data_IF_131663947484
#
_entry.id   IF_131663947484
#
_cell.length_a   1.000
_cell.length_b   1.000
_cell.length_c   1.000
_cell.angle_alpha   90.00
_cell.angle_beta   90.00
_cell.angle_gamma   90.00
#
_symmetry.space_group_name_H-M   'P 1'
#
loop_
_entity.id
_entity.type
_entity.pdbx_description
1 polymer ?
#
# COMPACT_ATOMS: atom_id res chain seq x y z
N UNK A 1 -0.64 -10.49 1.91
CA UNK A 1 -1.47 -11.36 3.22
C UNK A 1 -2.13 -12.10 2.87
N UNK A 2 -3.47 -11.26 2.46
CA UNK A 2 -4.70 -12.16 1.59
C UNK A 2 -4.05 -13.14 0.70
N UNK A 3 -3.28 -13.37 -0.26
CA UNK A 3 -3.26 -14.20 -0.94
C UNK A 3 -2.56 -15.25 -0.39
N UNK A 4 -1.49 -15.46 0.85
CA UNK A 4 -1.24 -15.76 1.29
C UNK A 4 -2.30 -16.69 2.45
N UNK A 5 -2.77 -15.73 2.71
CA UNK A 5 -4.26 -16.95 3.37
C UNK A 5 -4.79 -18.02 2.38
N UNK A 6 -5.33 -17.44 1.68
CA UNK A 6 -5.90 -18.26 0.69
C UNK A 6 -4.71 -19.44 -0.01
N UNK A 7 -3.93 -19.39 0.02
CA UNK A 7 -3.36 -20.57 -0.26
C UNK A 7 -2.79 -21.90 0.76
N UNK A 8 -2.94 -21.29 1.86
CA UNK A 8 -2.81 -22.29 3.29
C UNK A 8 -4.70 -22.44 3.75
N UNK A 9 -5.33 -21.85 3.43
CA UNK A 9 -6.94 -22.08 3.51
C UNK A 9 -7.51 -21.87 2.66
N UNK A 10 -8.02 -22.30 1.23
CA UNK A 10 -8.79 -21.90 0.29
C UNK A 10 -10.26 -21.44 0.50
N UNK A 11 -10.88 -21.69 1.72
CA UNK A 11 -12.19 -21.55 2.20
C UNK A 11 -12.20 -20.31 3.02
N UNK A 12 -11.12 -20.05 3.38
CA UNK A 12 -11.23 -18.38 4.35
C UNK A 12 -12.10 -17.17 3.59
N UNK A 13 -12.97 -16.78 4.08
CA UNK A 13 -13.35 -15.18 4.22
C UNK A 13 -11.90 -14.39 4.32
N UNK A 14 -11.61 -13.78 3.14
CA UNK A 14 -11.09 -12.78 3.17
C UNK A 14 -11.65 -11.25 2.36
N UNK A 15 -11.14 -10.22 3.63
CA UNK A 15 -11.71 -9.16 3.22
C UNK A 15 -11.10 -7.95 3.44
N UNK A 16 -10.75 -7.62 1.78
CA UNK A 16 -9.91 -6.40 1.92
C UNK A 16 -10.61 -5.14 1.99
N UNK A 17 -10.28 -4.32 2.40
CA UNK A 17 -11.26 -3.05 2.51
C UNK A 17 -9.86 -1.16 2.35
N UNK A 18 -10.18 -0.61 1.87
CA UNK A 18 -9.88 0.54 2.00
C UNK A 18 -10.49 1.46 2.88
N UNK A 19 -9.71 1.88 3.76
CA UNK A 19 -10.63 2.99 5.03
C UNK A 19 -11.28 3.50 4.67
N UNK A 20 -11.29 5.07 3.54
CA UNK A 20 -11.98 5.57 3.08
C UNK A 20 -13.44 4.86 2.07
N UNK A 21 -13.37 3.84 1.89
CA UNK A 21 -13.95 2.78 1.50
C UNK A 21 -15.05 2.19 2.34
N UNK A 22 -14.64 1.63 3.62
CA UNK A 22 -14.89 1.51 4.97
C UNK A 22 -16.00 2.67 5.21
N UNK A 23 -15.78 3.50 5.46
CA UNK A 23 -16.07 4.78 5.99
C UNK A 23 -17.25 5.47 5.06
N UNK A 24 -17.30 5.05 4.16
CA UNK A 24 -18.44 5.39 3.29
C UNK A 24 -19.60 4.47 3.15
N UNK A 25 -19.06 3.03 3.38
CA UNK A 25 -20.21 2.03 3.77
C UNK A 25 -20.84 2.15 4.57
N UNK A 26 -20.12 3.10 5.67
CA UNK A 26 -20.66 3.11 7.43
C UNK A 26 -21.47 4.42 7.03
N UNK A 27 -21.08 5.15 6.70
CA UNK A 27 -21.75 6.73 7.00
C UNK A 27 -23.59 6.33 5.84
N UNK A 28 -23.13 5.62 4.12
CA UNK A 28 -23.96 5.10 3.66
C UNK A 28 -25.08 4.68 4.70
N UNK A 29 -24.39 3.46 5.17
CA UNK A 29 -25.39 2.14 5.83
C UNK A 29 -26.42 3.25 6.95
N UNK A 30 -25.89 4.05 7.56
CA UNK A 30 -26.44 4.98 9.08
C UNK A 30 -27.68 5.88 8.18
N UNK A 31 -27.50 6.40 7.37
CA UNK A 31 -28.38 6.87 6.02
C UNK A 31 -29.43 6.25 5.96
N UNK A 32 -29.59 5.13 5.36
CA UNK A 32 -30.39 4.09 5.00
C UNK A 32 -30.91 3.03 6.05
N UNK A 33 -30.20 3.07 7.48
CA UNK A 33 -30.36 2.38 8.82
C UNK A 33 -30.12 0.86 8.47
N UNK A 34 -29.49 0.47 8.11
CA UNK A 34 -28.63 -0.67 7.23
C UNK A 34 -27.27 -1.09 8.08
N UNK A 35 -26.73 -0.30 9.43
CA UNK A 35 -25.53 -0.42 9.73
C UNK A 35 -25.08 -1.70 10.21
N UNK A 36 -26.52 -2.50 10.63
CA UNK A 36 -26.44 -3.81 10.98
C UNK A 36 -25.96 -4.64 9.76
N UNK A 37 -26.33 -4.68 8.70
CA UNK A 37 -25.73 -5.20 7.89
C UNK A 37 -24.75 -5.32 7.25
N UNK A 38 -23.54 -3.92 7.51
CA UNK A 38 -22.52 -3.81 7.29
C UNK A 38 -21.45 -4.66 8.33
N UNK A 39 -22.07 -4.09 9.83
CA UNK A 39 -21.07 -4.89 10.55
C UNK A 39 -21.53 -6.62 10.43
N UNK A 40 -22.26 -7.34 9.86
CA UNK A 40 -22.27 -8.83 9.66
C UNK A 40 -21.48 -8.68 8.34
N UNK A 41 -21.21 -8.09 7.92
CA UNK A 41 -20.64 -8.32 6.47
C UNK A 41 -19.15 -8.30 7.25
N UNK A 42 -18.40 -7.25 7.83
CA UNK A 42 -17.22 -7.20 7.96
C UNK A 42 -17.00 -8.29 9.17
N UNK A 43 -17.82 -8.72 10.35
CA UNK A 43 -17.93 -9.26 11.42
C UNK A 43 -17.53 -10.96 10.57
N UNK A 44 -17.95 -11.30 9.30
CA UNK A 44 -18.14 -12.73 9.18
C UNK A 44 -16.64 -12.87 8.04
N UNK A 45 -16.00 -11.81 7.98
CA UNK A 45 -14.58 -12.51 8.05
C UNK A 45 -13.47 -13.00 8.46
N UNK A 46 -12.54 -14.34 7.69
CA UNK A 46 -11.96 -14.80 8.58
C UNK A 46 -10.65 -14.02 8.88
N UNK A 47 -10.14 -13.14 7.90
CA UNK A 47 -9.16 -12.36 7.89
C UNK A 47 -9.94 -11.04 7.25
N UNK A 48 -9.45 -9.69 7.72
CA UNK A 48 -9.69 -8.37 7.90
C UNK A 48 -8.56 -7.67 7.19
N UNK A 49 -8.53 -7.03 6.08
CA UNK A 49 -7.34 -6.17 6.05
C UNK A 49 -7.76 -4.79 5.89
N UNK A 50 -7.64 -4.14 6.43
CA UNK A 50 -8.02 -2.37 6.12
C UNK A 50 -6.80 -2.01 6.03
N UNK A 51 -6.67 -0.83 4.55
CA UNK A 51 -5.56 -0.05 4.24
C UNK A 51 -5.60 1.17 4.93
N UNK A 52 -4.22 1.85 5.23
CA UNK A 52 -4.59 3.71 5.54
C UNK A 52 -5.72 3.83 6.87
N UNK A 53 -5.46 2.70 8.00
CA UNK A 53 -6.57 2.93 8.74
C UNK A 53 -6.05 4.35 9.39
N UNK A 54 -5.23 4.91 9.69
CA UNK A 54 -5.06 6.30 9.94
C UNK A 54 -6.12 7.21 9.34
N UNK A 55 -6.16 7.09 8.61
CA UNK A 55 -7.63 8.01 7.70
C UNK A 55 -8.67 7.52 8.66
N UNK A 56 -9.24 6.84 9.59
CA UNK A 56 -10.43 6.79 10.33
C UNK A 56 -10.26 8.02 11.42
N UNK A 57 -9.13 9.17 11.54
CA UNK A 57 -9.35 9.88 12.27
C UNK A 57 -9.94 10.69 12.28
N UNK A 58 -10.50 11.26 13.25
CA UNK A 58 -11.40 12.97 13.16
C UNK A 58 -13.02 12.27 12.95
N UNK A 59 -13.36 10.85 12.36
CA UNK A 59 -14.26 10.45 11.97
C UNK A 59 -15.24 9.51 12.75
N UNK A 60 -15.02 9.98 13.98
CA UNK A 60 -16.47 9.72 15.57
C UNK A 60 -17.28 8.22 15.19
N UNK A 61 -18.21 8.70 14.57
CA UNK A 61 -19.08 6.92 13.46
C UNK A 61 -18.58 6.39 13.31
N UNK A 62 -17.47 6.61 12.20
CA UNK A 62 -16.85 5.35 11.86
C UNK A 62 -15.71 4.59 12.42
N UNK A 63 -15.49 5.16 13.84
CA UNK A 63 -14.28 4.62 14.82
C UNK A 63 -15.51 3.86 15.75
N UNK A 64 -16.42 4.48 16.24
CA UNK A 64 -17.31 3.89 17.09
C UNK A 64 -17.74 2.60 16.75
N UNK A 65 -17.89 2.29 14.95
CA UNK A 65 -18.57 1.16 14.38
C UNK A 65 -17.29 0.40 14.16
N UNK A 66 -16.03 0.76 13.85
CA UNK A 66 -14.71 -0.11 13.65
C UNK A 66 -14.61 -0.70 14.95
N UNK A 67 -14.49 0.29 16.08
CA UNK A 67 -14.27 -0.36 17.17
C UNK A 67 -15.08 -1.95 17.88
N UNK A 68 -17.01 -1.47 17.26
CA UNK A 68 -17.26 -2.98 17.47
C UNK A 68 -16.85 -4.33 16.60
N UNK A 69 -16.82 -3.53 15.42
CA UNK A 69 -16.45 -4.90 14.22
C UNK A 69 -15.07 -5.21 15.15
N UNK A 70 -14.32 -4.65 15.35
CA UNK A 70 -12.54 -4.86 15.80
C UNK A 70 -12.77 -5.64 16.85
N UNK A 71 -13.44 -5.95 18.00
CA UNK A 71 -13.94 -6.32 19.17
C UNK A 71 -14.43 -7.77 18.87
N UNK A 72 -15.04 -7.82 18.07
CA UNK A 72 -15.87 -8.78 17.54
C UNK A 72 -15.10 -9.67 17.56
N UNK A 73 -14.16 -9.44 15.73
CA UNK A 73 -13.05 -10.21 15.33
C UNK A 73 -12.07 -10.82 16.43
N UNK A 74 -11.61 -9.73 17.42
CA UNK A 74 -11.07 -10.08 18.22
C UNK A 74 -11.29 -11.11 19.19
N UNK A 75 -12.32 -11.16 19.81
CA UNK A 75 -12.85 -11.96 20.57
C UNK A 75 -13.08 -13.68 20.05
N UNK A 76 -13.56 -13.33 18.75
CA UNK A 76 -13.62 -14.68 18.53
C UNK A 76 -12.37 -15.48 17.66
N UNK A 77 -11.26 -14.48 17.67
CA UNK A 77 -9.87 -15.36 17.22
C UNK A 77 -9.78 -14.99 15.83
N UNK A 78 -10.80 -14.13 15.33
CA UNK A 78 -10.24 -13.57 13.68
C UNK A 78 -8.95 -12.95 13.23
N UNK A 79 -8.37 -12.91 12.21
CA UNK A 79 -6.97 -12.43 11.59
C UNK A 79 -7.64 -11.13 11.45
N UNK A 80 -7.10 -9.76 11.61
CA UNK A 80 -6.98 -8.24 11.71
C UNK A 80 -5.40 -8.05 11.32
N UNK A 81 -5.27 -7.37 10.22
CA UNK A 81 -4.08 -6.62 9.65
C UNK A 81 -4.78 -5.35 9.11
N UNK A 82 -3.94 -4.41 9.55
CA UNK A 82 -4.19 -2.75 9.30
C UNK A 82 -2.50 -2.43 8.51
N UNK A 83 -2.42 -1.32 7.65
CA UNK A 83 -1.62 -0.57 7.38
C UNK A 83 -1.52 0.39 7.94
N UNK A 84 -0.65 1.37 8.27
CA UNK A 84 -0.54 2.63 8.63
C UNK A 84 0.71 3.66 8.15
N UNK A 85 1.05 4.78 7.75
CA UNK A 85 1.64 5.55 7.76
C UNK A 85 2.86 5.69 8.52
N UNK A 86 2.33 5.86 10.11
CA UNK A 86 2.76 6.18 11.53
C UNK A 86 2.46 5.30 12.42
N UNK A 87 2.93 5.06 13.86
CA UNK A 87 2.51 4.41 14.79
C UNK A 87 0.91 5.00 15.35
N UNK A 88 0.46 3.95 15.72
CA UNK A 88 -0.96 4.42 15.87
C UNK A 88 -1.37 5.26 17.14
N UNK A 89 -0.03 5.46 18.34
CA UNK A 89 0.06 6.61 19.38
C UNK A 89 0.21 7.87 18.63
N UNK A 90 0.61 7.99 17.92
CA UNK A 90 0.98 9.17 17.00
C UNK A 90 -0.19 10.06 15.85
N UNK A 91 -1.33 9.27 15.94
CA UNK A 91 -2.67 9.49 15.20
C UNK A 91 -3.57 10.51 16.13
N UNK A 92 -3.28 11.57 15.56
CA UNK A 92 -4.13 12.76 15.55
C UNK A 92 -5.85 12.46 15.81
N UNK A 93 -6.41 12.92 16.70
CA UNK A 93 -7.89 12.49 16.32
C UNK A 93 -8.53 11.23 16.11
N UNK A 94 -7.68 10.04 16.75
CA UNK A 94 -7.67 8.98 17.19
C UNK A 94 -8.04 8.69 18.63
N UNK A 95 -9.18 8.09 18.56
CA UNK A 95 -9.86 7.51 19.88
C UNK A 95 -9.06 6.77 20.59
N UNK A 96 -8.72 7.01 22.09
CA UNK A 96 -7.79 5.93 23.17
C UNK A 96 -7.80 4.82 23.15
N UNK A 97 -8.69 4.23 22.97
CA UNK A 97 -9.57 3.17 22.86
C UNK A 97 -9.02 2.47 21.99
N UNK A 98 -9.04 3.03 20.35
CA UNK A 98 -9.05 2.09 19.17
C UNK A 98 -7.29 2.31 19.25
N UNK A 99 -6.44 3.57 19.60
CA UNK A 99 -4.94 3.35 19.95
C UNK A 99 -4.61 2.02 21.05
N UNK A 100 -4.92 1.87 21.80
CA UNK A 100 -5.06 1.18 22.63
C UNK A 100 -4.50 -0.29 21.88
N UNK A 101 -5.92 -1.19 21.19
CA UNK A 101 -6.00 -1.90 20.56
C UNK A 101 -5.12 -2.30 19.37
N UNK A 102 -4.95 -1.30 18.67
CA UNK A 102 -3.76 -1.27 17.89
C UNK A 102 -2.22 -1.34 18.26
N UNK A 103 -2.59 -0.68 19.45
CA UNK A 103 -1.36 -1.03 19.94
C UNK A 103 -0.71 -2.45 20.68
N UNK A 104 -1.75 -3.09 21.01
CA UNK A 104 -1.38 -4.38 21.71
C UNK A 104 -1.47 -5.73 20.35
N UNK A 105 -1.24 -5.35 18.80
CA UNK A 105 -1.09 -6.75 17.91
C UNK A 105 1.05 -6.13 18.15
N UNK A 106 0.70 -7.04 16.81
CA UNK A 106 2.29 -7.09 16.26
C UNK A 106 2.13 -6.02 15.63
N UNK A 107 3.19 -4.42 15.95
CA UNK A 107 3.74 -3.74 14.94
C UNK A 107 4.89 -4.20 14.32
N UNK A 108 4.84 -4.16 12.78
CA UNK A 108 6.27 -4.13 12.17
C UNK A 108 6.45 -3.18 11.07
N UNK A 109 7.38 -1.87 11.57
CA UNK A 109 7.73 -1.09 11.04
C UNK A 109 8.53 -1.74 9.60
N UNK A 110 7.79 -1.77 8.50
CA UNK A 110 8.63 -1.47 6.55
C UNK A 110 9.61 -0.57 6.66
N UNK A 111 10.69 -0.66 6.34
CA UNK A 111 11.88 0.67 6.39
C UNK A 111 12.50 0.90 4.72
N UNK A 112 12.22 1.91 4.41
CA UNK A 112 12.58 1.92 2.72
C UNK A 112 13.64 1.07 2.49
N UNK A 113 13.28 0.43 1.18
CA UNK A 113 14.30 -0.82 0.74
C UNK A 113 15.70 -0.04 0.94
N UNK A 114 17.01 -0.85 1.19
CA UNK A 114 18.29 -0.38 0.46
C UNK A 114 18.26 -0.28 -1.07
N UNK A 115 19.99 0.21 -1.38
CA UNK A 115 19.85 0.35 -2.75
C UNK A 115 20.10 -0.97 -3.93
N UNK A 116 20.42 -2.12 -3.44
CA UNK A 116 20.18 -3.52 -4.11
C UNK A 116 19.35 -3.81 -4.20
N UNK A 117 18.17 -4.13 -3.29
CA UNK A 117 17.01 -4.15 -2.89
C UNK A 117 15.68 -2.84 -4.32
N UNK A 118 16.65 -1.70 -4.07
CA UNK A 118 15.56 -1.03 -4.77
C UNK A 118 16.06 -1.58 -6.54
N UNK A 119 17.23 -1.40 -6.74
CA UNK A 119 17.63 -1.88 -8.23
C UNK A 119 16.88 -3.25 -8.83
N UNK A 120 17.16 -4.57 -7.40
CA UNK A 120 16.09 -5.70 -7.57
C UNK A 120 14.80 -5.12 -8.17
N UNK A 121 14.07 -4.35 -7.12
CA UNK A 121 12.76 -3.89 -7.65
C UNK A 121 12.09 -3.58 -9.00
N UNK A 122 13.42 -2.59 -9.42
CA UNK A 122 13.51 -1.60 -11.12
C UNK A 122 13.51 -3.12 -11.69
N UNK A 123 14.59 -3.93 -11.93
CA UNK A 123 14.72 -4.89 -12.74
C UNK A 123 13.32 -5.98 -12.82
N UNK A 124 12.89 -6.31 -11.35
CA UNK A 124 11.64 -7.18 -11.55
C UNK A 124 10.08 -6.59 -12.17
N UNK A 125 10.28 -5.30 -11.67
CA UNK A 125 8.92 -4.37 -12.54
C UNK A 125 9.62 -3.87 -14.06
N UNK A 126 10.76 -3.34 -14.39
CA UNK A 126 11.02 -3.42 -15.82
C UNK A 126 10.16 -4.75 -16.74
N UNK A 127 10.24 -5.95 -16.52
CA UNK A 127 9.74 -7.05 -16.62
C UNK A 127 8.32 -6.78 -17.05
N UNK A 128 7.70 -6.85 -16.37
CA UNK A 128 5.76 -6.32 -16.53
C UNK A 128 5.55 -6.24 -17.70
N UNK A 129 4.66 -6.77 -18.10
CA UNK A 129 4.33 -6.84 -19.89
C UNK A 129 3.58 -5.10 -20.36
N UNK A 130 3.35 -4.58 -19.05
CA UNK A 130 2.58 -3.06 -19.31
C UNK A 130 4.18 -1.67 -19.26
N UNK A 131 5.00 -2.37 -18.55
CA UNK A 131 6.21 -1.70 -18.82
C UNK A 131 6.94 -2.14 -20.21
N UNK A 132 7.58 -3.46 -19.86
CA UNK A 132 8.15 -4.25 -21.18
C UNK A 132 9.71 -3.44 -21.22
N UNK A 133 10.52 -2.99 -20.22
CA UNK A 133 11.58 -2.36 -20.72
C UNK A 133 12.75 -3.29 -20.18
N UNK A 134 13.84 -3.56 -21.19
CA UNK A 134 15.03 -4.27 -20.77
C UNK A 134 15.69 -3.76 -20.03
N UNK A 135 15.95 -3.73 -19.09
CA UNK A 135 17.03 -2.62 -18.03
C UNK A 135 18.35 -3.78 -17.81
N UNK A 136 19.37 -3.13 -17.91
CA UNK A 136 20.54 -3.50 -17.34
C UNK A 136 20.88 -3.43 -15.51
N UNK A 137 21.66 -4.48 -14.71
CA UNK A 137 21.86 -4.06 -13.33
C UNK A 137 22.22 -3.02 -12.98
N UNK A 138 23.38 -2.48 -14.30
CA UNK A 138 23.98 -1.18 -13.48
C UNK A 138 22.90 -0.18 -14.22
N UNK A 139 22.17 0.18 -15.21
CA UNK A 139 21.04 1.12 -15.20
C UNK A 139 20.03 1.34 -14.03
N UNK A 140 19.87 -0.28 -13.59
CA UNK A 140 18.99 -0.40 -12.63
C UNK A 140 19.32 0.16 -11.17
N UNK A 141 20.77 -0.03 -11.11
CA UNK A 141 21.27 0.35 -9.88
C UNK A 141 21.44 1.70 -9.83
N UNK A 142 22.30 2.41 -11.13
CA UNK A 142 21.89 3.90 -11.42
C UNK A 142 20.90 4.81 -11.29
N UNK A 143 19.74 4.45 -11.41
CA UNK A 143 18.08 4.96 -11.59
C UNK A 143 18.12 4.79 -9.59
N UNK A 144 17.95 3.58 -8.92
CA UNK A 144 18.10 2.96 -7.48
C UNK A 144 18.81 4.10 -6.73
N UNK A 145 19.60 4.85 -7.46
CA UNK A 145 21.09 5.56 -6.30
C UNK A 145 20.37 6.81 -6.24
N UNK A 146 19.22 7.14 -7.63
CA UNK A 146 19.09 8.80 -7.31
C UNK A 146 17.49 8.73 -7.24
N UNK A 147 16.81 7.31 -7.31
CA UNK A 147 15.19 7.62 -6.54
C UNK A 147 15.28 6.96 -5.15
N UNK A 148 15.32 7.34 -4.35
CA UNK A 148 15.56 7.26 -2.66
C UNK A 148 14.65 7.14 -1.90
N UNK A 149 12.93 7.63 -2.52
CA UNK A 149 12.09 8.23 -1.91
C UNK A 149 11.39 6.93 -1.31
N UNK A 150 10.71 6.28 -2.39
CA UNK A 150 9.87 4.88 -1.75
C UNK A 150 9.73 4.07 -2.83
N UNK A 151 9.11 3.23 -2.74
CA UNK A 151 8.79 2.29 -4.06
C UNK A 151 7.87 2.63 -5.74
N UNK A 152 7.21 3.94 -4.78
CA UNK A 152 5.74 4.02 -5.85
C UNK A 152 6.75 5.25 -6.55
N UNK A 153 7.98 6.19 -5.98
CA UNK A 153 9.06 6.77 -7.22
C UNK A 153 9.22 5.74 -7.98
N UNK A 154 10.14 4.65 -7.49
CA UNK A 154 10.91 4.30 -8.69
C UNK A 154 9.36 3.36 -9.75
N UNK A 155 8.72 3.27 -9.28
CA UNK A 155 7.84 3.00 -10.68
C UNK A 155 7.19 3.97 -11.39
N UNK A 156 6.91 5.01 -10.88
CA UNK A 156 6.92 6.58 -11.56
C UNK A 156 7.57 6.66 -12.27
N UNK A 157 9.32 6.23 -11.97
CA UNK A 157 10.17 6.64 -12.65
C UNK A 157 10.61 5.29 -13.78
N UNK A 158 10.06 4.50 -13.58
CA UNK A 158 10.37 3.56 -14.71
C UNK A 158 8.66 3.81 -16.13
N UNK A 159 7.49 4.16 -15.10
CA UNK A 159 6.71 4.94 -16.91
C UNK A 159 7.33 6.18 -17.19
N UNK A 160 8.16 6.96 -16.26
CA UNK A 160 8.31 8.20 -17.24
C UNK A 160 9.39 7.52 -18.30
N UNK A 161 10.44 7.05 -17.86
CA UNK A 161 11.64 5.78 -19.09
C UNK A 161 10.85 5.77 -19.61
N UNK A 162 9.60 4.64 -20.00
CA UNK A 162 9.18 3.98 -20.55
C UNK A 162 8.55 4.83 -21.65
N UNK A 163 7.59 5.80 -21.27
CA UNK A 163 6.91 6.78 -21.93
C UNK A 163 8.10 8.16 -22.71
N UNK A 164 9.12 8.06 -22.72
CA UNK A 164 10.15 8.87 -23.05
C UNK A 164 10.91 7.89 -24.47
N UNK A 165 11.03 6.65 -23.95
CA UNK A 165 11.58 5.80 -24.84
C UNK A 165 10.70 5.04 -25.81
N UNK A 166 9.40 5.39 -25.75
CA UNK A 166 8.30 5.24 -26.74
C UNK A 166 8.11 6.35 -27.52
N UNK A 167 8.41 7.41 -27.08
CA UNK A 167 8.34 8.92 -28.28
C UNK A 167 9.37 9.25 -28.60
N UNK A 168 10.80 8.69 -27.73
CA UNK A 168 11.20 9.11 -28.63
C UNK A 168 12.02 7.70 -29.82
N UNK A 169 11.25 6.85 -30.14
CA UNK A 169 11.54 5.53 -30.65
C UNK A 169 12.81 4.92 -30.40
N UNK A 170 13.31 5.25 -29.08
CA UNK A 170 15.03 4.70 -28.68
C UNK A 170 13.71 2.49 -28.89
N UNK A 171 14.97 1.76 -28.80
CA UNK A 171 15.16 0.11 -29.13
C UNK A 171 15.04 0.25 -27.62
N UNK A 172 13.68 -0.86 -26.72
CA UNK A 172 13.16 -1.08 -25.49
C UNK A 172 14.74 -1.86 -24.96
N UNK A 173 15.51 -2.59 -25.42
CA UNK A 173 16.45 -2.99 -25.70
C UNK A 173 18.14 -2.43 -25.31
N UNK A 174 17.84 -1.12 -25.68
CA UNK A 174 18.86 -0.07 -25.80
C UNK A 174 19.08 1.08 -24.62
N UNK A 175 18.40 0.62 -23.63
CA UNK A 175 18.62 1.48 -22.90
C UNK A 175 20.10 1.77 -21.56
N UNK A 176 20.17 3.14 -22.16
CA UNK A 176 21.58 3.09 -21.25
C UNK A 176 21.29 4.29 -20.23
N UNK A 177 22.50 4.63 -19.42
CA UNK A 177 22.65 5.71 -18.71
C UNK A 177 21.75 7.07 -19.16
N UNK A 178 22.61 7.54 -20.49
CA UNK A 178 21.95 8.84 -21.09
C UNK A 178 20.87 8.59 -21.53
N UNK A 179 20.22 7.29 -21.37
CA UNK A 179 18.55 7.35 -22.07
C UNK A 179 18.36 7.58 -20.51
N UNK A 180 18.38 7.22 -19.44
CA UNK A 180 17.85 7.62 -18.42
C UNK A 180 17.75 9.22 -18.25
N UNK A 181 19.18 9.77 -18.22
CA UNK A 181 19.35 11.12 -17.43
C UNK A 181 18.33 11.91 -18.40
N UNK A 182 18.35 11.55 -19.96
CA UNK A 182 17.50 12.25 -20.81
C UNK A 182 16.18 12.38 -19.92
N UNK A 183 14.94 11.25 -19.47
CA UNK A 183 14.27 10.75 -18.97
C UNK A 183 13.75 11.17 -18.17
N UNK A 184 14.85 11.35 -17.06
CA UNK A 184 14.47 11.67 -15.73
C UNK A 184 15.60 12.86 -15.23
N UNK A 185 16.12 13.47 -15.90
CA UNK A 185 16.89 14.64 -16.18
C UNK A 185 16.21 15.59 -14.50
N UNK A 186 14.98 15.74 -14.34
CA UNK A 186 14.38 16.40 -12.97
C UNK A 186 14.42 15.44 -11.59
N UNK A 187 14.37 13.81 -11.65
CA UNK A 187 14.98 13.38 -10.52
C UNK A 187 16.02 13.25 -10.72
N UNK A 188 16.81 12.95 -11.27
CA UNK A 188 18.07 12.46 -11.31
C UNK A 188 19.71 13.84 -11.03
N UNK A 189 19.24 15.22 -11.14
CA UNK A 189 19.75 16.04 -10.44
C UNK A 189 19.48 16.74 -9.65
N UNK A 190 20.79 17.24 -8.66
CA UNK A 190 20.47 17.31 -7.43
C UNK A 190 19.70 18.61 -7.31
N UNK A 191 18.44 18.98 -6.67
CA UNK A 191 17.98 20.16 -6.26
C UNK A 191 19.05 21.50 -5.82
N UNK A 192 18.94 21.87 -6.76
CA UNK A 192 19.86 23.32 -6.23
C UNK A 192 19.51 24.35 -4.91
#
# INVERSE_FOLDING_TARGET
>A
AGHLALIKNPNSKIIYVPLMDFVRNITTSLRHNTIENVKLFYQSADLLLVDDIHLIAGKDKSQEEFFHIFNFLFSTKKQIIFTCDQPPKNIKDLENRLKTRFSQGLNLQLSPPELEMRAAILLKKSQNPQISLNLSEDVALFIASHVMSNVRDLEGALLKLKAFVDFSQIDHSLITKDVVEGALGDLIKPKK
#
